data_IF_351950422610
#
_entry.id   IF_351950422610
#
_cell.length_a   1.000
_cell.length_b   1.000
_cell.length_c   1.000
_cell.angle_alpha   90.00
_cell.angle_beta   90.00
_cell.angle_gamma   90.00
#
_symmetry.space_group_name_H-M   'P 1'
#
loop_
_entity.id
_entity.type
_entity.pdbx_description
1 polymer ?
#
# COMPACT_ATOMS: atom_id res chain seq x y z
N UNK A 1 3.97 -1.09 4.00
CA UNK A 1 5.09 -2.48 5.28
C UNK A 1 4.27 -2.83 5.89
N UNK A 2 4.33 -4.51 6.12
CA UNK A 2 3.92 -5.07 7.08
C UNK A 2 4.88 -6.07 7.70
N UNK A 3 4.57 -7.21 8.48
CA UNK A 3 5.85 -7.85 9.09
C UNK A 3 6.30 -7.23 10.21
N UNK A 4 5.95 -5.60 10.22
CA UNK A 4 6.74 -4.86 11.59
C UNK A 4 5.38 -4.32 12.87
N UNK A 5 5.55 -4.92 14.04
CA UNK A 5 6.65 -5.00 14.80
C UNK A 5 6.91 -6.69 14.87
N UNK A 6 5.79 -7.00 14.52
CA UNK A 6 5.05 -8.87 14.74
C UNK A 6 5.44 -9.10 13.32
N UNK A 7 6.48 -10.29 13.09
CA UNK A 7 6.93 -10.88 11.83
C UNK A 7 5.93 -11.84 11.83
N UNK A 8 5.33 -11.60 10.72
CA UNK A 8 4.40 -12.87 10.02
C UNK A 8 4.96 -13.67 9.23
N UNK A 9 6.36 -14.23 8.76
CA UNK A 9 6.71 -14.95 8.38
C UNK A 9 6.86 -14.42 6.02
N UNK A 10 6.62 -15.32 5.75
CA UNK A 10 6.42 -14.84 3.90
C UNK A 10 5.03 -14.38 3.80
N UNK A 11 4.10 -14.45 4.86
CA UNK A 11 2.69 -13.93 4.35
C UNK A 11 2.49 -12.23 4.39
N UNK A 12 3.88 -11.66 4.56
CA UNK A 12 4.00 -10.16 4.26
C UNK A 12 3.78 -9.97 2.86
N UNK A 13 4.13 -10.89 1.96
CA UNK A 13 4.38 -10.28 0.48
C UNK A 13 2.82 -10.18 -0.01
N UNK A 14 1.90 -11.73 0.61
CA UNK A 14 0.95 -11.67 -0.15
C UNK A 14 0.24 -10.55 0.25
N UNK A 15 0.04 -10.43 1.57
CA UNK A 15 -1.34 -9.69 2.23
C UNK A 15 -0.66 -7.79 2.11
N UNK A 16 0.53 -7.53 0.90
CA UNK A 16 0.48 -6.33 0.47
C UNK A 16 0.34 -6.68 -1.08
N UNK A 17 0.71 -8.06 -1.85
CA UNK A 17 0.42 -8.01 -2.61
C UNK A 17 -1.48 -7.93 -2.95
N UNK A 18 -2.38 -8.49 -1.96
CA UNK A 18 -3.77 -8.31 -1.97
C UNK A 18 -4.28 -6.83 -1.28
N UNK A 19 -3.89 -6.10 -0.72
CA UNK A 19 -3.79 -5.15 -0.58
C UNK A 19 -3.81 -4.17 -1.95
N UNK A 20 -2.74 -4.23 -2.54
CA UNK A 20 -1.99 -3.55 -4.05
C UNK A 20 -3.57 -3.86 -4.80
N UNK A 21 -3.93 -4.94 -4.93
CA UNK A 21 -4.80 -5.46 -5.60
C UNK A 21 -6.36 -4.82 -5.25
N UNK A 22 -6.53 -4.66 -4.00
CA UNK A 22 -7.76 -4.00 -4.00
C UNK A 22 -7.78 -2.49 -3.78
N UNK A 23 -6.95 -1.86 -3.38
CA UNK A 23 -6.49 -0.54 -4.28
C UNK A 23 -6.95 -0.53 -5.59
N UNK A 24 -5.99 -1.34 -6.40
CA UNK A 24 -6.17 -1.22 -7.60
C UNK A 24 -7.95 -1.06 -8.29
N UNK A 25 -8.70 -2.41 -7.66
CA UNK A 25 -10.10 -2.25 -8.04
C UNK A 25 -11.10 -1.19 -7.50
N UNK A 26 -10.55 -0.83 -6.31
CA UNK A 26 -11.47 -0.22 -5.69
C UNK A 26 -11.26 1.62 -6.66
N UNK A 27 -10.29 2.14 -7.24
CA UNK A 27 -10.01 2.70 -7.70
C UNK A 27 -10.69 2.91 -9.53
N UNK A 28 -10.85 1.82 -9.64
CA UNK A 28 -11.76 1.59 -11.06
C UNK A 28 -12.48 2.42 -11.02
N UNK A 29 -13.54 2.32 -10.08
CA UNK A 29 -14.98 2.88 -9.93
C UNK A 29 -14.59 4.39 -9.23
N UNK A 30 -13.58 4.90 -9.05
CA UNK A 30 -13.60 6.15 -8.34
C UNK A 30 -13.35 7.55 -9.17
N UNK A 31 -14.43 8.25 -8.68
CA UNK A 31 -14.56 9.86 -9.60
C UNK A 31 -14.09 10.89 -8.85
N UNK A 32 -13.12 11.69 -9.34
CA UNK A 32 -12.81 12.83 -8.85
C UNK A 32 -13.83 13.84 -8.63
N UNK A 33 -13.97 14.34 -7.50
CA UNK A 33 -15.56 15.95 -7.30
C UNK A 33 -15.46 16.54 -8.14
N UNK A 34 -14.09 17.43 -7.91
CA UNK A 34 -13.99 18.57 -9.24
C UNK A 34 -13.38 17.81 -10.88
N UNK A 35 -12.80 16.79 -11.02
CA UNK A 35 -13.13 16.40 -12.46
C UNK A 35 -13.61 14.90 -12.80
N UNK A 36 -14.86 14.63 -12.49
CA UNK A 36 -15.39 13.24 -12.48
C UNK A 36 -15.14 12.46 -13.72
N UNK A 37 -15.07 13.16 -15.30
CA UNK A 37 -14.72 12.66 -16.56
C UNK A 37 -13.64 11.96 -16.58
N UNK A 38 -12.33 12.73 -15.91
CA UNK A 38 -10.81 11.61 -15.83
C UNK A 38 -10.37 10.52 -15.16
N UNK A 39 -10.33 9.61 -15.08
CA UNK A 39 -10.15 8.11 -14.89
C UNK A 39 -8.86 8.70 -14.07
N UNK A 40 -8.82 7.98 -12.39
CA UNK A 40 -7.53 8.05 -11.90
C UNK A 40 -5.98 6.74 -12.45
N UNK A 41 -5.30 7.47 -12.61
CA UNK A 41 -4.54 6.60 -13.03
C UNK A 41 -3.20 6.14 -11.68
N UNK A 42 -2.97 4.86 -11.13
CA UNK A 42 -1.94 4.67 -10.33
C UNK A 42 -1.74 3.51 -10.55
N UNK A 43 -0.21 3.46 -10.06
CA UNK A 43 0.82 2.38 -10.12
C UNK A 43 1.63 1.95 -8.78
N UNK A 44 1.25 0.78 -8.44
CA UNK A 44 1.74 0.23 -7.58
C UNK A 44 3.00 -0.70 -7.13
N UNK A 45 3.78 -0.34 -6.59
CA UNK A 45 5.41 -1.11 -6.51
C UNK A 45 5.66 -1.93 -5.42
N UNK A 46 5.71 -3.25 -5.25
CA UNK A 46 6.33 -4.05 -4.38
C UNK A 46 7.66 -4.29 -4.05
N UNK A 47 8.43 -4.26 -2.94
CA UNK A 47 9.49 -4.65 -2.64
C UNK A 47 9.33 -5.31 -1.55
N UNK A 48 10.27 -6.83 -0.99
CA UNK A 48 10.86 -7.23 0.12
C UNK A 48 12.13 -7.30 0.71
N UNK A 49 12.13 -7.12 1.92
CA UNK A 49 13.82 -7.00 2.15
C UNK A 49 13.90 -6.58 3.80
N UNK A 50 15.06 -6.34 4.13
CA UNK A 50 15.16 -6.31 5.56
C UNK A 50 14.89 -4.51 5.56
N UNK A 51 14.40 -4.29 6.83
CA UNK A 51 14.01 -2.41 6.91
C UNK A 51 14.12 -2.11 8.19
N UNK A 52 14.76 -1.23 8.44
CA UNK A 52 14.69 -0.37 10.18
C UNK A 52 13.43 0.51 10.04
N UNK A 53 12.93 0.07 11.52
CA UNK A 53 11.49 1.14 12.34
C UNK A 53 12.54 1.97 13.25
N UNK A 54 12.24 3.51 12.99
CA UNK A 54 12.71 4.44 14.20
C UNK A 54 11.58 5.42 14.07
N UNK A 55 12.15 5.91 15.51
CA UNK A 55 11.22 7.15 15.86
C UNK A 55 11.90 8.78 15.94
N UNK A 56 11.06 9.52 15.35
CA UNK A 56 11.84 10.69 15.71
C UNK A 56 11.55 12.06 15.79
N UNK A 57 11.87 12.63 17.05
CA UNK A 57 11.04 13.38 17.61
C UNK A 57 11.45 12.99 19.44
N UNK A 58 12.42 14.17 19.84
CA UNK A 58 12.28 14.22 21.35
C UNK A 58 11.39 15.54 21.83
N UNK A 59 10.59 14.70 23.03
CA UNK A 59 9.82 15.67 23.95
C UNK A 59 9.78 17.55 23.75
#
# INVERSE_FOLDING_TARGET
ASGVPRHNGSWHAAEMANMALDILSSVGDFRMRHVPTVPIRIRAGLHSGPCVAGVMGLT
#
